data_IF_449177665960
#
_entry.id   IF_449177665960
#
_cell.length_a   1.000
_cell.length_b   1.000
_cell.length_c   1.000
_cell.angle_alpha   90.00
_cell.angle_beta   90.00
_cell.angle_gamma   90.00
#
_symmetry.space_group_name_H-M   'P 1'
#
loop_
_entity.id
_entity.type
_entity.pdbx_description
1 polymer ?
#
# COMPACT_ATOMS: atom_id res chain seq x y z
N UNK A 1 -26.80 -6.92 73.26
CA UNK A 1 -27.92 -8.21 73.35
C UNK A 1 -28.34 -8.21 71.78
N UNK A 2 -28.04 -9.53 70.53
CA UNK A 2 -28.29 -10.09 70.40
C UNK A 2 -29.65 -11.13 69.90
N UNK A 3 -30.63 -10.97 69.02
CA UNK A 3 -30.65 -12.98 68.76
C UNK A 3 -30.45 -12.66 67.36
N UNK A 4 -30.65 -14.06 66.44
CA UNK A 4 -30.02 -14.08 65.16
C UNK A 4 -31.15 -14.58 64.72
N UNK A 5 -31.15 -14.38 63.14
CA UNK A 5 -31.57 -15.48 61.88
C UNK A 5 -32.76 -16.21 61.73
N UNK A 6 -33.47 -15.94 60.83
CA UNK A 6 -33.15 -16.54 59.50
C UNK A 6 -34.13 -15.82 58.18
N UNK A 7 -33.95 -16.15 56.65
CA UNK A 7 -34.18 -16.98 56.12
C UNK A 7 -33.67 -16.26 54.24
N UNK A 8 -34.01 -17.11 53.59
CA UNK A 8 -33.84 -17.54 52.30
C UNK A 8 -32.26 -16.88 51.11
N UNK A 9 -31.83 -18.11 50.96
CA UNK A 9 -31.02 -17.67 49.75
C UNK A 9 -31.20 -17.48 48.38
N UNK A 10 -31.08 -16.28 47.90
CA UNK A 10 -31.54 -16.09 46.27
C UNK A 10 -30.15 -16.10 46.14
N UNK A 11 -30.06 -16.77 44.61
CA UNK A 11 -28.54 -17.21 43.91
C UNK A 11 -28.32 -16.22 43.28
N UNK A 12 -27.34 -15.63 42.78
CA UNK A 12 -26.68 -14.57 41.54
C UNK A 12 -26.92 -15.31 40.73
N UNK A 13 -28.45 -14.74 39.71
CA UNK A 13 -28.66 -15.13 38.34
C UNK A 13 -27.36 -14.50 37.65
N UNK A 14 -26.39 -15.77 36.92
CA UNK A 14 -25.61 -15.49 35.78
C UNK A 14 -26.40 -15.03 34.60
N UNK A 15 -26.53 -13.95 34.44
CA UNK A 15 -27.45 -13.98 32.89
C UNK A 15 -26.00 -13.75 32.35
N UNK A 16 -25.78 -14.60 31.64
CA UNK A 16 -24.51 -14.77 30.41
C UNK A 16 -25.43 -13.90 28.85
N UNK A 17 -25.29 -12.85 28.78
CA UNK A 17 -25.69 -11.29 27.76
C UNK A 17 -24.15 -12.10 26.73
N UNK A 18 -24.84 -13.26 25.91
CA UNK A 18 -24.81 -13.64 25.14
C UNK A 18 -24.41 -12.28 23.80
N UNK A 19 -23.30 -11.62 23.99
CA UNK A 19 -23.11 -10.31 22.92
C UNK A 19 -22.30 -10.77 21.71
N UNK A 20 -23.36 -12.06 20.79
CA UNK A 20 -22.71 -12.06 18.81
C UNK A 20 -22.01 -10.26 18.52
N UNK A 21 -21.09 -10.60 18.71
CA UNK A 21 -20.67 -9.71 17.86
C UNK A 21 -20.66 -10.29 16.72
N UNK A 22 -21.15 -9.43 15.70
CA UNK A 22 -21.33 -9.48 14.43
C UNK A 22 -19.87 -8.91 13.97
N UNK A 23 -19.12 -9.38 13.98
CA UNK A 23 -17.48 -9.02 13.34
C UNK A 23 -18.43 -9.51 11.52
N UNK A 24 -19.12 -7.63 11.16
CA UNK A 24 -18.59 -7.68 9.37
C UNK A 24 -17.41 -8.08 9.34
N UNK A 25 -16.83 -9.47 8.88
CA UNK A 25 -15.85 -9.99 8.48
C UNK A 25 -15.59 -9.19 7.48
N UNK A 26 -15.53 -7.74 6.80
CA UNK A 26 -14.55 -7.05 5.66
C UNK A 26 -13.33 -7.65 5.69
N UNK A 27 -13.91 -8.33 4.54
CA UNK A 27 -12.44 -9.39 3.62
C UNK A 27 -11.26 -8.37 3.57
N UNK A 28 -9.66 -8.54 4.01
CA UNK A 28 -8.69 -8.03 3.92
C UNK A 28 -8.47 -7.01 2.62
N UNK A 29 -8.18 -6.23 3.01
CA UNK A 29 -8.03 -5.06 1.66
C UNK A 29 -6.35 -5.06 1.41
N UNK A 30 -6.27 -3.99 0.04
CA UNK A 30 -5.11 -3.45 -0.09
C UNK A 30 -4.32 -2.36 1.10
N UNK A 31 -3.37 -3.06 1.74
CA UNK A 31 -2.34 -2.20 2.22
C UNK A 31 -3.15 -2.41 3.80
N UNK A 32 -3.74 -3.44 4.42
CA UNK A 32 -3.60 -4.42 5.48
C UNK A 32 -2.36 -4.71 6.08
N UNK A 33 -2.01 -4.85 7.42
CA UNK A 33 -1.47 -5.83 7.62
C UNK A 33 -1.64 -7.00 7.29
N UNK A 34 -0.71 -7.86 7.92
CA UNK A 34 -0.40 -9.34 7.46
C UNK A 34 0.59 -9.99 8.17
N UNK A 35 0.74 -11.27 8.82
CA UNK A 35 1.87 -11.66 9.00
C UNK A 35 2.20 -13.52 7.58
N UNK A 36 0.88 -13.78 7.41
CA UNK A 36 1.31 -14.49 6.52
C UNK A 36 0.04 -14.33 4.71
N UNK A 37 0.50 -14.61 3.98
CA UNK A 37 -0.69 -14.50 3.03
C UNK A 37 -2.06 -15.35 3.39
N UNK A 38 -2.27 -16.10 3.72
CA UNK A 38 -3.64 -16.45 4.56
C UNK A 38 -4.59 -14.96 5.10
N UNK A 39 -3.38 -14.13 5.56
CA UNK A 39 -4.23 -13.32 6.35
C UNK A 39 -4.79 -12.08 4.96
N UNK A 40 -4.43 -12.06 3.82
CA UNK A 40 -4.76 -11.36 2.93
C UNK A 40 -5.95 -11.69 1.81
N UNK A 41 -5.79 -13.02 2.17
CA UNK A 41 -6.87 -13.45 1.09
C UNK A 41 -7.66 -14.95 1.76
N UNK A 42 -8.37 -14.62 2.69
CA UNK A 42 -9.20 -15.52 3.44
C UNK A 42 -9.98 -16.36 2.57
N UNK A 43 -10.61 -15.88 1.21
CA UNK A 43 -11.46 -16.87 0.18
C UNK A 43 -10.83 -17.69 -0.96
N UNK A 44 -9.49 -17.05 -0.90
CA UNK A 44 -7.93 -18.31 -1.34
C UNK A 44 -8.31 -17.92 -3.00
N UNK A 45 -8.92 -16.92 -2.73
CA UNK A 45 -8.83 -16.00 -4.89
C UNK A 45 -7.42 -16.27 -5.11
N UNK A 46 -6.35 -16.18 -4.43
CA UNK A 46 -4.69 -16.72 -5.04
C UNK A 46 -4.16 -14.83 -5.28
N UNK A 47 -4.84 -14.05 -5.49
CA UNK A 47 -4.31 -13.11 -6.21
C UNK A 47 -3.67 -11.84 -5.28
N UNK A 48 -3.96 -11.72 -3.81
CA UNK A 48 -3.30 -10.98 -2.86
C UNK A 48 -2.09 -12.15 -1.82
N UNK A 49 -1.19 -11.12 -1.81
CA UNK A 49 -0.16 -11.86 -1.42
C UNK A 49 0.41 -10.54 0.23
N UNK A 50 0.92 -11.69 0.97
CA UNK A 50 1.37 -10.23 2.54
C UNK A 50 3.16 -10.41 2.19
N UNK A 51 3.32 -8.70 1.69
CA UNK A 51 4.56 -8.53 1.32
C UNK A 51 5.52 -8.78 2.49
N UNK A 52 5.89 -8.96 3.17
CA UNK A 52 6.75 -9.24 4.41
C UNK A 52 8.21 -8.31 4.47
N UNK A 53 8.33 -7.97 3.21
CA UNK A 53 9.44 -6.66 3.18
C UNK A 53 8.73 -5.52 3.45
N UNK A 54 7.62 -4.99 3.59
CA UNK A 54 6.90 -4.12 3.89
C UNK A 54 7.33 -4.06 5.48
N UNK A 55 7.01 -2.89 6.59
CA UNK A 55 6.88 -2.69 7.70
C UNK A 55 5.40 -2.86 8.05
N UNK A 56 5.38 -4.32 9.00
CA UNK A 56 3.95 -4.99 9.32
C UNK A 56 3.25 -5.74 8.91
N UNK A 57 4.23 -6.23 7.35
CA UNK A 57 3.63 -6.58 6.55
C UNK A 57 2.76 -6.05 5.89
N UNK A 58 2.51 -6.04 4.65
CA UNK A 58 1.58 -5.18 3.57
C UNK A 58 0.38 -6.30 2.65
N UNK A 59 -1.09 -6.03 2.40
CA UNK A 59 -1.15 -6.97 2.07
C UNK A 59 -1.58 -6.14 0.00
N UNK A 60 -1.04 -7.25 -0.79
CA UNK A 60 -0.75 -6.46 -1.97
C UNK A 60 -0.84 -7.62 -3.06
N UNK A 61 -0.92 -6.90 -4.09
CA UNK A 61 -0.69 -7.96 -5.33
C UNK A 61 0.29 -7.31 -6.06
N UNK A 62 1.06 -8.53 -6.33
CA UNK A 62 2.26 -8.92 -6.72
C UNK A 62 2.38 -8.67 -8.74
N UNK A 63 3.12 -7.47 -9.40
CA UNK A 63 3.01 -7.66 -11.00
C UNK A 63 1.96 -7.12 -11.50
N UNK A 64 0.78 -6.21 -10.77
CA UNK A 64 -0.12 -5.19 -11.32
C UNK A 64 -0.05 -4.82 -12.88
N UNK A 65 -1.21 -4.76 -13.39
CA UNK A 65 -1.05 -3.33 -14.79
C UNK A 65 -1.34 -2.18 -14.19
N UNK A 66 -1.91 -1.36 -15.15
CA UNK A 66 -2.98 0.14 -14.58
C UNK A 66 -4.66 -0.58 -14.18
N UNK A 67 -4.90 -1.48 -15.06
CA UNK A 67 -6.45 -1.65 -14.29
C UNK A 67 -6.20 -2.78 -13.47
N UNK A 68 -5.41 -3.36 -12.88
CA UNK A 68 -5.66 -4.90 -12.41
C UNK A 68 -5.66 -4.86 -10.81
N UNK A 69 -5.74 -3.60 -10.15
CA UNK A 69 -6.08 -3.48 -8.83
C UNK A 69 -7.23 -3.11 -8.78
N UNK A 70 -7.80 -3.99 -7.75
CA UNK A 70 -8.98 -3.32 -6.75
C UNK A 70 -9.39 -2.06 -6.98
N UNK A 71 -10.56 -1.53 -6.44
CA UNK A 71 -11.06 -0.74 -5.92
C UNK A 71 -10.47 -0.25 -4.31
N UNK A 72 -9.20 0.81 -4.69
CA UNK A 72 -9.21 1.76 -3.11
C UNK A 72 -7.73 1.40 -3.58
N UNK A 73 -7.13 1.16 -4.81
CA UNK A 73 -5.81 0.92 -4.62
C UNK A 73 -5.31 1.60 -6.43
N UNK A 74 -4.23 1.55 -6.58
CA UNK A 74 -3.31 1.76 -7.64
C UNK A 74 -2.30 1.19 -8.10
N UNK A 75 -2.08 0.76 -9.12
CA UNK A 75 -0.66 0.26 -9.53
C UNK A 75 0.74 1.01 -9.78
N UNK A 76 1.44 0.49 -8.83
CA UNK A 76 2.50 1.47 -8.10
C UNK A 76 3.77 0.81 -8.87
N UNK A 77 4.64 1.20 -9.57
CA UNK A 77 5.77 0.75 -9.75
C UNK A 77 6.98 1.27 -9.55
N UNK A 78 7.89 0.31 -8.97
CA UNK A 78 8.91 1.15 -8.10
C UNK A 78 10.35 0.16 -8.67
N UNK A 79 11.48 1.36 -8.86
CA UNK A 79 12.42 0.90 -9.56
C UNK A 79 13.62 0.55 -8.20
N UNK A 80 13.85 -1.18 -8.26
CA UNK A 80 15.05 -1.24 -7.15
C UNK A 80 16.45 -1.05 -7.57
N UNK A 81 16.76 -0.98 -8.37
CA UNK A 81 17.85 -0.36 -9.05
C UNK A 81 18.53 1.11 -9.50
N UNK A 82 18.92 2.06 -8.96
CA UNK A 82 19.08 3.18 -9.88
C UNK A 82 20.78 3.40 -9.58
N UNK A 83 20.70 3.97 -10.48
CA UNK A 83 22.43 4.44 -11.11
C UNK A 83 22.58 6.10 -10.75
N UNK A 84 22.40 6.30 -9.16
CA UNK A 84 22.84 7.48 -8.45
C UNK A 84 23.30 8.31 -9.24
N UNK A 85 23.86 7.88 -10.21
CA UNK A 85 25.09 8.93 -10.99
C UNK A 85 24.51 9.79 -12.40
N UNK A 86 23.23 8.89 -12.89
CA UNK A 86 22.73 9.36 -14.09
C UNK A 86 21.50 10.18 -13.86
N UNK A 87 21.18 11.39 -13.82
CA UNK A 87 19.83 12.74 -13.18
C UNK A 87 19.67 12.81 -15.28
N UNK A 88 18.57 12.55 -15.12
CA UNK A 88 17.65 13.03 -16.38
C UNK A 88 16.29 13.95 -16.04
N UNK A 89 15.63 14.51 -16.54
CA UNK A 89 14.58 15.49 -16.28
C UNK A 89 13.18 14.38 -16.89
N UNK A 90 12.49 14.27 -15.68
CA UNK A 90 11.46 13.49 -16.12
C UNK A 90 10.51 14.07 -17.14
N UNK A 91 10.27 15.18 -17.42
CA UNK A 91 9.15 16.01 -18.09
C UNK A 91 9.73 16.20 -19.39
N UNK A 92 10.91 16.15 -19.88
CA UNK A 92 11.50 16.31 -20.94
C UNK A 92 11.92 15.05 -21.54
N UNK A 93 12.23 14.18 -20.87
CA UNK A 93 12.89 12.34 -21.55
C UNK A 93 12.11 12.18 -22.77
N UNK A 94 13.03 11.68 -23.48
CA UNK A 94 12.10 11.11 -24.97
C UNK A 94 11.54 12.33 -25.63
N UNK A 95 11.62 13.03 -25.19
CA UNK A 95 10.57 14.52 -25.74
C UNK A 95 11.43 15.93 -26.62
N UNK A 96 11.38 16.35 -28.06
CA UNK A 96 12.12 17.51 -27.78
C UNK A 96 13.37 17.11 -28.70
N UNK A 97 14.12 15.46 -28.27
CA UNK A 97 15.22 15.75 -28.50
C UNK A 97 15.89 15.61 -27.61
N UNK A 98 15.63 15.54 -26.38
CA UNK A 98 16.36 15.47 -24.86
C UNK A 98 16.15 13.87 -24.89
N UNK A 99 17.15 13.25 -24.11
CA UNK A 99 17.61 11.86 -24.15
C UNK A 99 18.54 11.73 -23.20
N UNK A 100 18.56 11.32 -21.98
CA UNK A 100 19.62 11.70 -21.08
C UNK A 100 19.71 10.05 -20.51
N UNK A 101 18.95 9.37 -20.77
CA UNK A 101 18.86 8.19 -20.61
C UNK A 101 19.46 6.95 -21.73
N UNK A 102 20.03 6.12 -21.23
CA UNK A 102 19.95 4.71 -22.32
C UNK A 102 19.06 4.30 -22.64
N UNK A 103 18.98 3.48 -24.01
CA UNK A 103 18.08 2.95 -24.76
C UNK A 103 17.32 1.74 -23.85
N UNK A 104 17.71 1.20 -22.65
CA UNK A 104 17.05 0.39 -21.76
C UNK A 104 17.08 0.91 -20.61
N UNK A 105 16.91 2.08 -20.41
CA UNK A 105 16.81 2.65 -19.01
C UNK A 105 15.59 3.75 -19.22
N UNK A 106 14.96 3.84 -18.03
CA UNK A 106 14.04 4.78 -18.23
C UNK A 106 14.53 6.18 -16.94
N UNK A 107 13.59 7.51 -17.44
CA UNK A 107 13.92 8.32 -15.94
C UNK A 107 12.49 8.38 -15.07
N UNK A 108 13.28 7.86 -13.77
CA UNK A 108 12.34 7.71 -13.15
C UNK A 108 11.59 9.53 -12.40
N UNK A 109 10.62 8.95 -11.93
CA UNK A 109 9.68 10.33 -11.02
C UNK A 109 10.90 11.30 -10.10
N UNK A 110 12.09 10.04 -9.98
CA UNK A 110 13.21 10.96 -9.02
C UNK A 110 14.10 11.82 -9.30
N UNK A 111 14.24 11.66 -10.70
CA UNK A 111 14.80 12.66 -12.21
C UNK A 111 16.27 11.67 -12.23
N UNK A 112 16.02 10.27 -12.02
CA UNK A 112 17.17 9.20 -12.24
C UNK A 112 17.20 8.37 -13.34
N UNK A 113 17.89 8.43 -14.54
CA UNK A 113 18.12 7.15 -14.92
C UNK A 113 18.15 5.80 -14.52
N UNK A 114 17.17 4.52 -14.72
CA UNK A 114 17.02 3.34 -13.86
C UNK A 114 16.94 1.90 -14.55
N UNK A 115 17.51 0.97 -14.75
CA UNK A 115 17.27 -0.17 -15.84
C UNK A 115 15.38 -0.32 -15.90
N UNK A 116 14.79 0.06 -16.87
CA UNK A 116 13.63 -0.91 -17.23
C UNK A 116 13.47 -2.14 -16.43
N UNK A 117 14.81 -2.83 -16.44
CA UNK A 117 14.73 -4.42 -16.02
C UNK A 117 14.65 -4.28 -14.27
N UNK A 118 14.76 -3.19 -13.77
CA UNK A 118 14.73 -3.28 -12.27
C UNK A 118 13.39 -2.46 -12.08
N UNK A 119 12.34 -3.10 -12.56
CA UNK A 119 10.98 -2.66 -12.29
C UNK A 119 10.22 -3.60 -11.62
N UNK A 120 9.58 -3.45 -10.16
CA UNK A 120 8.77 -4.06 -9.61
C UNK A 120 7.40 -3.36 -9.34
N UNK A 121 6.43 -4.13 -9.45
CA UNK A 121 4.98 -3.38 -9.57
C UNK A 121 4.16 -4.31 -8.06
N UNK A 122 3.41 -3.32 -7.38
CA UNK A 122 2.60 -3.38 -6.61
C UNK A 122 1.30 -2.65 -6.75
N UNK A 123 0.28 -3.56 -6.42
CA UNK A 123 -0.99 -2.54 -5.96
C UNK A 123 -1.04 -1.90 -4.64
N UNK A 124 -0.56 -0.17 -4.47
CA UNK A 124 -0.94 0.21 -3.46
C UNK A 124 -2.57 0.92 -2.71
N UNK A 125 -2.25 0.97 -1.65
CA UNK A 125 -3.73 1.43 -1.17
C UNK A 125 -3.49 2.91 -1.26
N UNK A 126 -4.89 3.72 -2.21
CA UNK A 126 -4.81 4.90 -2.34
C UNK A 126 -5.18 5.92 -1.15
N UNK A 127 -4.71 7.27 -1.05
CA UNK A 127 -4.71 7.82 0.03
C UNK A 127 -5.23 9.13 -0.56
N UNK A 128 -5.87 10.60 0.47
CA UNK A 128 -5.83 11.45 0.31
C UNK A 128 -5.33 12.48 1.53
N UNK A 129 -4.74 11.62 2.79
CA UNK A 129 -3.22 12.35 3.90
C UNK A 129 -3.76 10.80 4.52
N UNK A 130 -1.62 11.87 5.05
CA UNK A 130 -1.22 10.64 6.04
C UNK A 130 -2.27 10.00 6.80
N UNK A 131 -3.35 10.10 7.33
CA UNK A 131 -4.08 9.63 7.95
C UNK A 131 -5.09 7.66 7.30
N UNK A 132 -4.77 8.06 6.50
CA UNK A 132 -5.31 6.85 5.40
C UNK A 132 -4.09 5.86 5.63
N UNK A 133 -3.31 5.90 6.10
CA UNK A 133 -2.30 5.06 5.99
C UNK A 133 -1.84 4.35 7.61
N UNK A 134 -1.41 3.58 7.75
CA UNK A 134 -0.58 2.78 8.79
C UNK A 134 0.14 4.16 9.33
N UNK A 135 0.72 3.62 10.67
CA UNK A 135 1.53 4.42 11.34
C UNK A 135 2.69 4.66 10.56
N UNK A 136 3.44 3.82 10.20
CA UNK A 136 4.93 3.70 9.60
C UNK A 136 4.58 3.60 8.22
N UNK A 137 3.59 4.03 7.42
CA UNK A 137 3.70 5.04 5.94
C UNK A 137 3.30 5.95 6.02
N UNK A 138 3.11 6.55 5.16
CA UNK A 138 2.80 7.97 4.27
C UNK A 138 1.74 7.41 3.08
N UNK A 139 1.45 9.07 3.22
CA UNK A 139 0.37 9.32 1.77
C UNK A 139 1.40 9.77 0.87
N UNK A 140 1.79 9.23 0.21
CA UNK A 140 3.24 9.72 -0.99
C UNK A 140 2.23 10.25 -2.32
N UNK A 141 2.23 11.80 -2.41
CA UNK A 141 1.85 12.59 -3.51
C UNK A 141 2.74 12.71 -4.50
N UNK A 142 2.30 12.84 -5.46
CA UNK A 142 3.66 13.65 -6.59
C UNK A 142 4.65 14.20 -5.63
N UNK A 143 5.03 15.28 -4.86
CA UNK A 143 5.88 15.72 -4.35
C UNK A 143 6.91 14.64 -3.61
N UNK A 144 6.09 13.65 -2.79
CA UNK A 144 7.44 12.53 -2.14
C UNK A 144 7.32 11.39 -2.99
N UNK A 145 6.31 11.08 -3.48
CA UNK A 145 7.11 10.85 -5.19
C UNK A 145 7.86 10.65 -6.07
N UNK A 146 8.81 12.20 -6.22
CA UNK A 146 10.15 12.70 -6.54
C UNK A 146 10.85 12.42 -5.46
N UNK A 147 10.64 12.42 -4.18
CA UNK A 147 11.68 12.11 -3.11
C UNK A 147 12.32 10.97 -2.23
N UNK A 148 11.06 10.01 -2.92
CA UNK A 148 11.11 8.77 -2.17
C UNK A 148 10.59 7.26 -2.84
N UNK A 149 10.29 7.90 -4.36
CA UNK A 149 10.15 6.98 -5.59
C UNK A 149 8.63 6.20 -5.64
N UNK A 150 8.44 5.38 -6.27
CA UNK A 150 6.94 4.97 -7.07
C UNK A 150 6.32 5.98 -7.42
N UNK A 151 5.66 5.09 -8.81
CA UNK A 151 4.82 5.71 -9.59
C UNK A 151 4.04 5.65 -10.33
N UNK A 152 2.58 6.07 -10.35
CA UNK A 152 1.65 4.88 -10.81
C UNK A 152 1.95 4.68 -12.34
N UNK A 153 1.58 3.44 -12.49
CA UNK A 153 1.47 2.56 -13.54
C UNK A 153 0.66 3.44 -15.29
N UNK A 154 1.06 4.10 -16.08
CA UNK A 154 0.54 4.91 -17.05
C UNK A 154 -0.86 3.71 -17.75
N UNK A 155 -1.90 4.38 -18.49
CA UNK A 155 -2.50 3.58 -19.34
C UNK A 155 -1.52 3.19 -20.54
N UNK A 156 -1.88 1.46 -20.91
CA UNK A 156 -0.89 1.22 -22.43
C UNK A 156 -1.26 2.31 -23.41
N UNK A 157 0.26 2.72 -23.63
CA UNK A 157 0.50 3.97 -24.81
C UNK A 157 0.62 4.93 -24.23
N UNK A 158 0.14 5.41 -23.04
CA UNK A 158 0.64 6.66 -22.42
C UNK A 158 1.88 6.56 -21.18
N UNK A 159 2.16 8.20 -21.72
CA UNK A 159 3.14 8.48 -20.22
C UNK A 159 2.37 8.96 -19.18
N UNK A 160 3.30 9.15 -18.08
CA UNK A 160 2.95 9.56 -17.21
C UNK A 160 2.85 11.53 -17.31
N UNK A 161 2.08 12.54 -16.54
CA UNK A 161 2.52 13.82 -17.11
C UNK A 161 2.14 14.09 -15.28
N UNK A 162 2.78 14.99 -14.97
CA UNK A 162 2.76 15.91 -13.51
C UNK A 162 1.42 16.58 -13.38
N UNK A 163 1.12 16.86 -12.30
CA UNK A 163 -0.47 17.43 -12.06
C UNK A 163 -1.56 16.47 -11.55
N UNK A 164 -1.96 15.39 -11.71
CA UNK A 164 -2.69 14.75 -11.41
C UNK A 164 -2.90 13.52 -10.91
N UNK A 165 -1.49 12.78 -10.03
CA UNK A 165 -1.30 11.56 -10.14
C UNK A 165 -1.82 11.15 -8.60
N UNK A 166 -2.50 9.79 -8.57
CA UNK A 166 -3.10 9.57 -7.71
C UNK A 166 -1.91 9.05 -6.70
N UNK A 167 -2.80 9.62 -5.04
CA UNK A 167 -1.50 9.36 -4.07
C UNK A 167 -1.44 7.73 -3.36
N UNK A 168 -1.03 7.29 -2.70
CA UNK A 168 -0.93 5.81 -2.49
C UNK A 168 -0.12 5.82 -0.78
N UNK A 169 -0.61 4.98 -0.21
CA UNK A 169 0.17 4.53 0.94
C UNK A 169 1.85 3.81 0.49
N UNK A 170 2.13 4.09 0.85
CA UNK A 170 4.33 2.81 0.81
C UNK A 170 4.50 3.43 2.27
N UNK A 171 5.41 2.50 2.59
CA UNK A 171 6.63 2.65 3.49
C UNK A 171 6.99 3.83 4.06
N UNK A 172 7.12 4.44 5.06
CA UNK A 172 7.55 6.12 5.13
C UNK A 172 9.03 6.07 5.05
N UNK A 173 10.41 6.59 4.89
CA UNK A 173 11.34 6.45 4.94
C UNK A 173 11.96 6.52 6.23
N UNK A 174 12.57 5.59 6.64
CA UNK A 174 13.24 5.53 8.35
C UNK A 174 14.17 6.74 8.63
N UNK A 175 14.02 7.68 10.09
CA UNK A 175 14.01 8.38 10.33
C UNK A 175 15.89 8.34 10.78
#
# INVERSE_FOLDING_TARGET
MRPALTFAALAPGLALALALGLGSGCGSEIGDSCAVSLDCDPSNSTDRVCDLSSAGGYCTIIGCDHESCPEGSVCIRFYVASFANTPCDFENEDIGGVNDCGPDDVCSFKGQCVPATSEVRYCMKTCESGGDCRDEYECRNEELMRQHGGEPVPPPGERITSGDLPAFCAEAPAL
#
